data_IF_688985152565
#
_entry.id   IF_688985152565
#
_cell.length_a   1.000
_cell.length_b   1.000
_cell.length_c   1.000
_cell.angle_alpha   90.00
_cell.angle_beta   90.00
_cell.angle_gamma   90.00
#
_symmetry.space_group_name_H-M   'P 1'
#
loop_
_entity.id
_entity.type
_entity.pdbx_description
1 polymer ?
#
# COMPACT_ATOMS: atom_id res chain seq x y z
N UNK A 1 27.61 -17.50 11.33
CA UNK A 1 27.30 -17.03 11.02
C UNK A 1 26.84 -15.86 11.14
N UNK A 2 26.45 -15.30 10.67
CA UNK A 2 26.39 -14.88 10.98
C UNK A 2 25.43 -14.34 10.69
N UNK A 3 25.12 -13.78 11.29
CA UNK A 3 24.16 -13.21 11.23
C UNK A 3 23.65 -12.19 11.20
N UNK A 4 24.01 -12.42 11.30
CA UNK A 4 23.42 -11.19 10.34
C UNK A 4 22.90 -10.98 11.20
N UNK A 5 22.75 -9.74 11.20
CA UNK A 5 22.25 -9.26 11.77
C UNK A 5 21.43 -7.97 11.48
N UNK A 6 20.91 -7.80 10.63
CA UNK A 6 20.42 -7.00 10.11
C UNK A 6 19.34 -6.45 10.63
N UNK A 7 18.99 -5.34 10.47
CA UNK A 7 17.62 -4.90 11.32
C UNK A 7 16.60 -5.08 10.50
N UNK A 8 15.75 -5.64 11.04
CA UNK A 8 14.59 -6.68 10.42
C UNK A 8 13.70 -5.38 9.42
N UNK A 9 13.29 -4.48 9.65
CA UNK A 9 12.63 -3.30 9.00
C UNK A 9 13.45 -3.42 7.36
N UNK A 10 14.92 -3.27 7.85
CA UNK A 10 15.40 -3.06 6.22
C UNK A 10 15.52 -4.34 5.77
N UNK A 11 15.37 -5.42 6.70
CA UNK A 11 15.90 -6.95 5.84
C UNK A 11 14.77 -6.97 4.98
N UNK A 12 13.44 -6.66 5.80
CA UNK A 12 12.02 -6.93 5.16
C UNK A 12 11.53 -6.14 3.61
N UNK A 13 12.27 -4.60 3.48
CA UNK A 13 12.72 -4.32 2.57
C UNK A 13 13.09 -4.50 1.35
N UNK A 14 14.23 -5.14 2.18
CA UNK A 14 15.14 -5.62 0.91
C UNK A 14 14.65 -7.13 -0.05
N UNK A 15 14.32 -7.77 0.76
CA UNK A 15 13.59 -9.02 0.51
C UNK A 15 11.84 -8.72 -0.22
N UNK A 16 11.20 -8.04 0.07
CA UNK A 16 10.07 -7.44 -0.80
C UNK A 16 10.39 -6.51 -1.98
N UNK A 17 11.75 -5.96 -2.35
CA UNK A 17 11.97 -5.24 -3.15
C UNK A 17 12.39 -6.34 -4.41
N UNK A 18 13.22 -7.27 -3.77
CA UNK A 18 13.43 -8.43 -4.89
C UNK A 18 12.25 -9.43 -5.55
N UNK A 19 11.26 -9.56 -4.39
CA UNK A 19 9.86 -9.97 -4.80
C UNK A 19 9.64 -9.62 -6.19
N UNK A 20 9.01 -8.58 -5.62
CA UNK A 20 8.54 -7.64 -6.69
C UNK A 20 9.18 -7.40 -7.99
N UNK A 21 10.35 -7.08 -7.89
CA UNK A 21 11.51 -7.36 -9.03
C UNK A 21 10.75 -8.65 -10.11
N UNK A 22 10.95 -9.47 -9.10
CA UNK A 22 10.82 -10.63 -9.64
C UNK A 22 9.26 -11.42 -10.33
N UNK A 23 8.22 -10.58 -9.61
CA UNK A 23 6.89 -11.42 -9.64
C UNK A 23 5.79 -9.89 -10.27
N UNK A 24 6.26 -9.40 -9.77
CA UNK A 24 5.70 -7.59 -10.66
C UNK A 24 6.35 -6.96 -11.89
N UNK A 25 7.84 -7.39 -11.78
CA UNK A 25 8.55 -6.71 -12.82
C UNK A 25 8.63 -5.04 -12.69
N UNK A 26 8.53 -4.90 -11.39
CA UNK A 26 8.91 -3.46 -10.92
C UNK A 26 10.45 -3.53 -11.27
N UNK A 27 10.87 -2.76 -11.63
CA UNK A 27 12.20 -1.80 -12.23
C UNK A 27 12.52 -1.23 -11.22
N UNK A 28 11.88 -0.44 -10.77
CA UNK A 28 11.81 0.78 -9.59
C UNK A 28 10.91 0.48 -8.15
N UNK A 29 11.35 0.62 -7.32
CA UNK A 29 10.38 0.68 -6.17
C UNK A 29 10.33 1.97 -5.13
N UNK A 30 9.46 2.85 -5.53
CA UNK A 30 9.19 4.36 -5.17
C UNK A 30 8.59 4.21 -3.78
N UNK A 31 8.37 3.39 -3.02
CA UNK A 31 7.98 3.56 -1.59
C UNK A 31 7.41 2.33 -1.09
N UNK A 32 8.09 2.51 0.26
CA UNK A 32 7.27 0.67 1.18
C UNK A 32 6.95 1.20 2.18
N UNK A 33 5.70 0.95 2.76
CA UNK A 33 5.09 1.20 3.75
C UNK A 33 4.35 -0.66 4.84
N UNK A 34 4.39 -0.22 5.43
CA UNK A 34 3.57 -1.40 6.40
C UNK A 34 2.15 -1.36 6.45
N UNK A 35 0.93 -1.48 6.00
CA UNK A 35 -0.10 -1.89 5.90
C UNK A 35 -0.73 -2.44 7.33
N UNK A 36 -1.23 -1.95 8.17
CA UNK A 36 -1.78 -3.02 9.12
C UNK A 36 -3.30 -2.41 9.39
N UNK A 37 -4.07 -3.87 9.39
CA UNK A 37 -5.51 -3.50 8.85
C UNK A 37 -5.93 -4.98 9.51
N UNK A 38 -6.93 -5.26 8.82
CA UNK A 38 -7.29 -6.74 9.70
C UNK A 38 -6.18 -7.96 9.23
N UNK A 39 -5.31 -7.87 8.43
CA UNK A 39 -3.83 -8.61 7.96
C UNK A 39 -3.05 -7.44 8.19
N UNK A 40 -1.80 -7.79 7.80
CA UNK A 40 -0.44 -7.05 7.56
C UNK A 40 0.10 -7.14 6.66
N UNK A 41 0.53 -5.91 5.80
CA UNK A 41 1.17 -6.41 4.31
C UNK A 41 2.08 -5.13 4.03
N UNK A 42 2.98 -5.83 3.35
CA UNK A 42 4.12 -5.11 3.15
C UNK A 42 3.57 -4.27 1.55
N UNK A 43 3.73 -3.17 1.60
CA UNK A 43 3.09 -2.36 0.24
C UNK A 43 4.06 -1.25 -0.46
N UNK A 44 4.01 -1.80 -1.55
CA UNK A 44 4.96 -1.29 -2.44
C UNK A 44 4.38 -0.65 -3.25
N UNK A 45 5.03 0.83 -3.65
CA UNK A 45 4.56 1.49 -4.49
C UNK A 45 6.10 1.69 -5.84
N UNK A 46 5.68 1.43 -6.95
CA UNK A 46 6.69 1.51 -8.10
C UNK A 46 6.74 1.29 -9.16
N UNK A 47 7.59 1.23 -10.29
CA UNK A 47 7.20 1.09 -11.71
C UNK A 47 7.82 0.26 -12.21
N UNK A 48 6.93 -0.14 -13.76
CA UNK A 48 7.95 -0.97 -14.54
C UNK A 48 9.09 -0.55 -15.56
N UNK A 49 9.33 -1.38 -16.34
CA UNK A 49 10.35 -0.86 -17.27
C UNK A 49 9.86 0.21 -18.33
N UNK A 50 8.37 -0.03 -18.53
CA UNK A 50 8.11 0.57 -19.66
C UNK A 50 6.90 1.89 -18.99
N UNK A 51 7.49 1.91 -17.28
CA UNK A 51 6.83 3.52 -16.93
C UNK A 51 5.82 2.57 -16.49
N UNK A 52 4.78 1.89 -16.46
CA UNK A 52 3.38 1.66 -15.79
C UNK A 52 3.68 1.15 -14.13
N UNK A 53 3.10 2.10 -13.69
CA UNK A 53 2.77 2.19 -12.10
C UNK A 53 2.06 1.14 -11.73
N UNK A 54 2.54 0.53 -10.51
CA UNK A 54 2.14 -0.70 -10.01
C UNK A 54 1.81 -0.31 -8.43
N UNK A 55 0.70 -0.83 -7.53
CA UNK A 55 1.31 -1.61 -6.49
C UNK A 55 1.13 -3.23 -5.90
N UNK A 56 1.79 -3.45 -4.74
CA UNK A 56 2.32 -4.56 -4.59
C UNK A 56 2.24 -4.78 -3.20
N UNK A 57 1.03 -5.70 -2.55
CA UNK A 57 0.58 -6.22 -1.64
C UNK A 57 1.46 -7.35 -1.51
N UNK A 58 1.79 -7.38 -0.41
CA UNK A 58 2.82 -8.90 -0.18
C UNK A 58 2.31 -9.49 1.51
N UNK A 59 1.30 -10.23 1.70
CA UNK A 59 0.87 -10.90 2.88
C UNK A 59 2.02 -11.06 3.81
N UNK A 60 2.27 -10.32 5.03
CA UNK A 60 2.90 -11.02 6.21
C UNK A 60 3.05 -12.15 6.45
N UNK A 61 1.99 -13.10 6.50
CA UNK A 61 1.54 -14.05 7.09
C UNK A 61 1.76 -15.30 6.01
N UNK A 62 1.34 -15.13 4.55
CA UNK A 62 1.07 -16.25 4.07
C UNK A 62 2.27 -16.31 3.14
N UNK A 63 2.96 -15.03 2.69
CA UNK A 63 3.70 -14.39 1.50
C UNK A 63 2.62 -13.85 0.47
N UNK A 64 1.53 -14.01 0.05
CA UNK A 64 0.53 -14.07 -0.81
C UNK A 64 0.75 -12.57 -1.42
N UNK A 65 1.15 -12.78 -3.02
CA UNK A 65 1.53 -11.55 -3.61
C UNK A 65 0.68 -10.80 -4.30
N UNK A 66 -0.18 -10.04 -3.94
CA UNK A 66 -1.22 -9.17 -5.12
C UNK A 66 -0.99 -8.25 -5.61
N UNK A 67 -1.13 -7.95 -6.89
CA UNK A 67 -0.50 -6.78 -7.62
C UNK A 67 -1.44 -6.21 -8.72
N UNK A 68 -1.65 -4.70 -8.71
CA UNK A 68 -2.71 -4.24 -8.79
C UNK A 68 -2.39 -3.24 -9.75
N UNK A 69 -2.43 -2.14 -11.08
CA UNK A 69 -1.77 -1.43 -12.05
C UNK A 69 -2.76 -0.14 -11.29
N UNK A 70 -2.27 0.65 -11.23
CA UNK A 70 -2.44 1.92 -9.95
C UNK A 70 -3.71 3.30 -11.49
N UNK A 71 -3.02 2.73 -12.98
CA UNK A 71 -4.20 3.18 -13.59
C UNK A 71 -5.76 2.35 -13.69
N UNK A 72 -5.95 1.19 -13.19
CA UNK A 72 -7.26 0.37 -12.80
C UNK A 72 -7.68 1.14 -12.06
N UNK A 73 -7.79 1.60 -11.10
CA UNK A 73 -8.07 2.32 -9.92
C UNK A 73 -8.55 3.81 -10.00
N UNK A 74 -9.24 4.38 -8.61
CA UNK A 74 -8.70 5.69 -7.72
C UNK A 74 -7.06 5.98 -7.61
N UNK A 75 -6.30 7.32 -8.39
CA UNK A 75 -5.36 7.72 -7.80
C UNK A 75 -5.00 7.84 -6.61
N UNK A 76 -3.98 7.81 -5.82
CA UNK A 76 -3.46 8.81 -4.43
C UNK A 76 -4.32 9.98 -4.39
N UNK A 77 -3.67 10.47 -5.18
CA UNK A 77 -4.56 11.96 -5.16
C UNK A 77 -6.16 11.98 -5.17
N UNK A 78 -6.64 11.31 -5.83
CA UNK A 78 -8.21 11.22 -6.21
C UNK A 78 -8.49 10.47 -4.15
N UNK A 79 -7.76 9.42 -3.88
CA UNK A 79 -8.25 8.90 -2.48
C UNK A 79 -8.01 9.51 -1.48
N UNK A 80 -6.88 10.62 -1.93
CA UNK A 80 -6.87 12.36 -0.66
C UNK A 80 -7.83 12.73 -0.76
N UNK A 81 -8.74 13.08 -2.12
CA UNK A 81 -9.95 13.71 -2.46
C UNK A 81 -10.88 13.54 -1.50
N UNK A 82 -11.37 11.96 -1.71
CA UNK A 82 -12.23 11.48 -1.39
C UNK A 82 -12.55 11.27 0.14
N UNK A 83 -11.23 11.21 0.98
CA UNK A 83 -11.21 11.65 2.08
C UNK A 83 -11.58 12.68 2.89
N UNK A 84 -10.84 13.94 2.05
CA UNK A 84 -11.50 15.19 2.28
C UNK A 84 -12.81 15.71 2.37
N UNK A 85 -13.59 15.07 1.24
CA UNK A 85 -15.09 15.44 1.01
C UNK A 85 -15.99 14.31 2.81
N UNK A 86 -14.95 13.48 3.15
CA UNK A 86 -15.67 12.79 3.80
C UNK A 86 -14.77 13.25 5.33
N UNK A 87 -14.25 14.39 5.24
CA UNK A 87 -14.09 15.29 6.64
C UNK A 87 -12.85 15.21 7.12
N UNK A 88 -11.30 14.36 6.33
CA UNK A 88 -10.32 14.60 6.66
C UNK A 88 -9.94 15.74 6.48
N UNK A 89 -8.91 16.29 7.30
CA UNK A 89 -8.25 17.31 6.92
C UNK A 89 -6.69 17.49 6.36
N UNK A 90 -5.90 17.56 7.30
CA UNK A 90 -4.35 17.69 6.51
C UNK A 90 -4.18 16.19 6.31
N UNK A 91 -3.68 15.98 5.37
CA UNK A 91 -3.70 14.27 5.04
C UNK A 91 -1.95 14.21 5.74
N UNK A 92 -1.96 13.16 6.40
CA UNK A 92 -0.66 12.70 6.62
C UNK A 92 -0.13 11.95 6.36
N UNK A 93 -0.43 10.69 5.82
CA UNK A 93 -0.18 9.59 5.48
C UNK A 93 -1.17 8.50 4.63
N UNK A 94 -0.84 8.24 2.86
CA UNK A 94 -1.79 6.98 2.52
C UNK A 94 -0.89 6.06 2.43
N UNK A 95 -1.22 4.98 2.57
CA UNK A 95 -1.01 3.65 2.67
C UNK A 95 -1.84 2.96 1.49
N UNK A 96 -1.10 1.95 0.54
CA UNK A 96 -2.30 1.10 0.07
C UNK A 96 -2.19 -0.74 0.90
N UNK A 97 -3.32 -0.99 0.77
CA UNK A 97 -3.67 -1.67 1.56
C UNK A 97 -4.65 -2.60 0.61
N UNK A 98 -5.65 -3.85 1.74
CA UNK A 98 -6.25 -5.07 1.23
C UNK A 98 -7.39 -4.71 2.72
N UNK A 99 -8.36 -4.72 2.42
CA UNK A 99 -9.55 -4.64 3.21
C UNK A 99 -11.19 -5.19 3.24
N UNK A 100 -11.43 -6.15 3.83
CA UNK A 100 -12.86 -6.87 3.16
C UNK A 100 -12.33 -7.49 2.01
N UNK A 101 -11.59 -8.11 1.47
CA UNK A 101 -11.54 -8.75 0.18
C UNK A 101 -11.26 -7.65 -1.07
N UNK A 102 -10.85 -6.05 -0.64
CA UNK A 102 -10.59 -5.24 -1.65
C UNK A 102 -9.33 -4.59 -1.49
N UNK A 103 -8.25 -4.19 -2.44
CA UNK A 103 -7.45 -3.40 -2.57
C UNK A 103 -8.06 -1.85 -2.06
N UNK A 104 -7.47 -1.06 -0.96
CA UNK A 104 -8.07 0.09 -0.31
C UNK A 104 -6.75 1.16 -0.49
N UNK A 105 -7.31 2.12 -0.33
CA UNK A 105 -6.13 3.88 0.18
C UNK A 105 -6.77 3.63 1.28
N UNK A 106 -5.47 3.40 2.53
CA UNK A 106 -5.60 4.01 3.46
C UNK A 106 -4.89 5.42 3.93
N UNK A 107 -5.92 6.43 4.32
CA UNK A 107 -5.80 7.78 4.53
C UNK A 107 -5.84 7.97 5.91
N UNK A 108 -4.78 8.69 6.31
CA UNK A 108 -4.29 8.98 7.70
C UNK A 108 -4.78 10.78 7.86
N UNK A 109 -5.20 11.02 8.80
CA UNK A 109 -5.40 12.84 8.76
C UNK A 109 -5.72 12.87 10.25
N UNK A 110 -5.17 13.79 10.90
CA UNK A 110 -5.03 13.38 12.00
C UNK A 110 -5.18 12.41 12.98
N UNK A 111 -5.99 12.30 13.61
CA UNK A 111 -6.57 10.29 14.17
C UNK A 111 -7.31 9.72 13.72
N UNK A 112 -7.54 9.94 12.41
CA UNK A 112 -8.91 9.10 11.99
C UNK A 112 -8.19 8.65 10.38
N UNK A 113 -8.42 7.54 10.40
CA UNK A 113 -8.48 6.51 8.90
C UNK A 113 -9.30 6.44 8.41
N UNK A 114 -9.11 6.78 6.75
CA UNK A 114 -10.55 6.65 5.74
C UNK A 114 -9.72 5.81 4.95
N UNK A 115 -10.72 4.62 4.51
CA UNK A 115 -10.40 3.36 4.19
C UNK A 115 -11.23 3.92 2.40
N UNK A 116 -10.58 4.28 1.67
CA UNK A 116 -10.96 4.59 0.14
C UNK A 116 -10.87 3.23 -0.65
N UNK A 117 -11.72 2.97 -1.24
CA UNK A 117 -11.71 1.38 -2.61
C UNK A 117 -10.98 1.80 -3.52
N UNK A 118 -9.99 1.20 -3.75
CA UNK A 118 -9.31 1.87 -4.88
C UNK A 118 -9.89 1.18 -6.57
N UNK A 119 -10.45 0.33 -6.38
CA UNK A 119 -11.70 -0.03 -7.55
C UNK A 119 -12.79 0.80 -7.84
N UNK A 120 -13.38 1.02 -6.17
CA UNK A 120 -15.12 1.79 -6.56
C UNK A 120 -14.47 2.97 -6.10
N UNK A 121 -13.74 3.54 -5.83
CA UNK A 121 -13.50 4.96 -5.61
C UNK A 121 -14.69 5.15 -3.87
N UNK A 122 -15.37 4.45 -3.11
CA UNK A 122 -15.96 4.85 -2.28
C UNK A 122 -15.23 4.83 -0.68
N UNK A 123 -15.89 5.45 -0.07
CA UNK A 123 -15.32 4.99 1.35
C UNK A 123 -15.85 3.81 1.91
N UNK A 124 -15.25 2.85 2.21
CA UNK A 124 -15.49 2.02 3.05
C UNK A 124 -15.46 1.73 4.36
N UNK A 125 -14.38 2.38 5.14
CA UNK A 125 -14.35 2.50 6.60
C UNK A 125 -13.66 3.68 6.88
N UNK A 126 -14.36 4.31 8.10
CA UNK A 126 -13.51 5.15 8.29
C UNK A 126 -13.31 5.33 9.97
N UNK A 127 -12.74 5.33 10.66
CA UNK A 127 -11.89 5.27 12.33
C UNK A 127 -10.98 6.21 12.84
N UNK A 128 -11.47 6.84 13.91
CA UNK A 128 -10.80 7.64 14.32
C UNK A 128 -10.25 6.93 15.60
N UNK A 129 -9.66 7.47 16.17
CA UNK A 129 -8.62 6.96 17.09
C UNK A 129 -9.26 7.78 18.49
#
# INVERSE_FOLDING_TARGET
>A
VLQVSMQPRQSAKEASSRLVKEYADLEKVDSFAIYNGQESYYSLLGKTSKGVEKAVLIAKDSNEIRVYRLDQGVSQGEAESIAKENGAGTIDKVTMGYFKDQPIWEVKSGGTYYLIGFESGQLVSKEGL
#
